data_IF_375138623241
#
_entry.id   IF_375138623241
#
_cell.length_a   1.000
_cell.length_b   1.000
_cell.length_c   1.000
_cell.angle_alpha   90.00
_cell.angle_beta   90.00
_cell.angle_gamma   90.00
#
_symmetry.space_group_name_H-M   'P 1'
#
loop_
_entity.id
_entity.type
_entity.pdbx_description
1 polymer ?
#
# COMPACT_ATOMS: atom_id res chain seq x y z
N UNK A 1 26.45 47.18 -32.25
CA UNK A 1 25.37 45.43 -31.46
C UNK A 1 26.33 44.70 -31.35
N UNK A 2 25.79 44.78 -29.74
CA UNK A 2 26.80 43.85 -28.63
C UNK A 2 27.12 42.66 -28.70
N UNK A 3 28.41 42.57 -28.69
CA UNK A 3 29.63 40.58 -29.11
C UNK A 3 28.65 39.90 -28.11
N UNK A 4 28.16 40.01 -26.85
CA UNK A 4 27.31 39.32 -25.72
C UNK A 4 26.36 38.34 -26.39
N UNK A 5 25.63 38.80 -27.55
CA UNK A 5 24.65 37.99 -27.59
C UNK A 5 24.71 36.99 -28.49
N UNK A 6 26.26 36.56 -29.38
CA UNK A 6 27.16 35.76 -30.27
C UNK A 6 27.18 34.40 -29.18
N UNK A 7 27.66 34.56 -27.83
CA UNK A 7 28.25 34.02 -26.80
C UNK A 7 26.79 32.76 -26.29
N UNK A 8 25.48 33.74 -26.68
CA UNK A 8 24.34 33.06 -25.58
C UNK A 8 23.54 32.19 -26.85
N UNK A 9 24.15 32.41 -28.02
CA UNK A 9 22.91 31.67 -29.23
C UNK A 9 23.73 30.00 -28.91
N UNK A 10 25.02 29.77 -29.10
CA UNK A 10 25.21 28.17 -28.73
C UNK A 10 25.00 27.61 -27.85
N UNK A 11 24.48 28.59 -26.47
CA UNK A 11 24.07 27.86 -25.06
C UNK A 11 22.46 27.10 -25.44
N UNK A 12 22.20 28.49 -26.13
CA UNK A 12 20.42 28.15 -26.57
C UNK A 12 20.29 27.32 -26.86
N UNK A 13 20.94 27.26 -28.23
CA UNK A 13 20.75 26.08 -29.21
C UNK A 13 21.36 24.44 -28.71
N UNK A 14 22.13 24.38 -27.81
CA UNK A 14 22.70 23.44 -26.81
C UNK A 14 21.56 23.02 -26.04
N UNK A 15 20.77 24.00 -25.26
CA UNK A 15 19.47 23.75 -24.48
C UNK A 15 18.32 23.14 -25.30
N UNK A 16 18.26 23.88 -26.29
CA UNK A 16 16.87 23.43 -27.41
C UNK A 16 17.04 21.78 -27.90
N UNK A 17 18.63 21.51 -27.84
CA UNK A 17 19.16 19.80 -28.79
C UNK A 17 18.63 19.55 -27.36
N UNK A 18 19.28 19.40 -26.30
CA UNK A 18 18.81 18.43 -24.95
C UNK A 18 17.48 18.29 -24.56
N UNK A 19 17.27 19.56 -24.41
CA UNK A 19 15.61 19.57 -24.78
C UNK A 19 14.49 18.40 -25.56
N UNK A 20 14.79 18.80 -26.94
CA UNK A 20 14.38 18.33 -28.08
C UNK A 20 14.98 16.44 -27.84
N UNK A 21 16.49 16.47 -28.00
CA UNK A 21 16.31 14.68 -27.36
C UNK A 21 15.74 14.80 -26.19
N UNK A 22 15.62 15.11 -25.26
CA UNK A 22 14.66 14.53 -23.84
C UNK A 22 13.16 14.75 -24.53
N UNK A 23 12.99 15.03 -24.75
CA UNK A 23 11.43 15.14 -25.74
C UNK A 23 11.05 14.01 -26.60
N UNK A 24 11.89 13.73 -27.36
CA UNK A 24 12.32 12.40 -28.61
C UNK A 24 12.32 11.35 -27.28
N UNK A 25 13.13 11.37 -26.94
CA UNK A 25 13.46 10.18 -26.11
C UNK A 25 12.32 9.60 -25.27
N UNK A 26 11.24 10.21 -24.38
CA UNK A 26 10.44 10.28 -23.49
C UNK A 26 9.17 8.82 -24.27
N UNK A 27 9.63 9.10 -25.38
CA UNK A 27 8.54 7.75 -26.33
C UNK A 27 9.71 6.79 -27.17
N UNK A 28 10.75 6.85 -26.81
CA UNK A 28 11.55 5.65 -27.77
C UNK A 28 11.77 4.00 -26.15
N UNK A 29 11.86 3.07 -26.34
CA UNK A 29 11.63 1.84 -25.69
C UNK A 29 13.56 1.57 -25.29
N UNK A 30 13.99 2.05 -26.14
CA UNK A 30 15.89 2.50 -25.62
C UNK A 30 15.87 3.44 -24.34
N UNK A 31 15.28 4.84 -24.42
CA UNK A 31 15.53 5.54 -23.45
C UNK A 31 15.16 4.99 -22.47
N UNK A 32 13.52 4.24 -22.29
CA UNK A 32 13.12 3.61 -21.16
C UNK A 32 14.16 2.32 -20.72
N UNK A 33 14.68 1.88 -21.99
CA UNK A 33 15.51 0.72 -21.03
C UNK A 33 16.94 0.95 -19.56
N UNK A 34 17.37 2.29 -20.83
CA UNK A 34 18.48 3.12 -20.47
C UNK A 34 17.59 3.93 -19.01
N UNK A 35 16.87 4.21 -18.58
CA UNK A 35 16.55 5.10 -17.28
C UNK A 35 15.68 3.56 -16.48
N UNK A 36 15.36 2.60 -17.15
CA UNK A 36 15.34 1.44 -15.85
C UNK A 36 16.78 1.33 -15.14
N UNK A 37 17.51 0.88 -16.34
CA UNK A 37 18.88 0.55 -15.99
C UNK A 37 20.08 1.46 -14.99
N UNK A 38 19.35 2.78 -15.65
CA UNK A 38 20.23 3.87 -14.31
C UNK A 38 19.39 4.08 -12.96
N UNK A 39 17.60 3.55 -13.38
CA UNK A 39 17.12 4.03 -11.99
C UNK A 39 17.91 2.50 -10.73
N UNK A 40 17.90 1.15 -11.67
CA UNK A 40 18.02 -0.48 -10.91
C UNK A 40 20.26 0.47 -10.62
N UNK A 41 20.48 1.03 -10.83
CA UNK A 41 22.07 1.54 -10.86
C UNK A 41 21.83 2.41 -9.64
N UNK A 42 21.18 3.22 -9.37
CA UNK A 42 20.91 4.53 -8.81
C UNK A 42 20.26 3.60 -7.35
N UNK A 43 19.36 2.92 -7.39
CA UNK A 43 18.85 2.24 -6.35
C UNK A 43 19.90 0.94 -5.38
N UNK A 44 20.71 0.54 -6.08
CA UNK A 44 21.78 -0.05 -5.53
C UNK A 44 23.02 0.59 -5.17
N UNK A 45 23.38 1.76 -5.45
CA UNK A 45 24.48 2.41 -5.01
C UNK A 45 23.99 3.77 -4.45
N UNK A 46 22.77 4.08 -4.62
CA UNK A 46 22.39 5.46 -3.73
C UNK A 46 21.28 5.21 -3.00
N UNK A 47 20.72 4.12 -2.88
CA UNK A 47 19.71 4.23 -1.54
C UNK A 47 20.75 3.91 -0.54
N UNK A 48 20.13 4.85 0.14
CA UNK A 48 20.81 4.88 1.55
C UNK A 48 20.02 3.74 2.47
N UNK A 49 21.28 2.59 2.98
CA UNK A 49 20.87 1.46 3.94
C UNK A 49 19.94 1.81 4.90
N UNK A 50 18.45 1.62 3.94
CA UNK A 50 17.34 2.09 4.96
C UNK A 50 17.62 2.23 6.19
N UNK A 51 17.30 3.09 7.01
CA UNK A 51 17.54 3.22 8.26
C UNK A 51 16.66 2.28 9.10
N UNK A 52 16.80 0.89 8.77
CA UNK A 52 15.78 0.39 9.14
C UNK A 52 14.90 0.73 11.14
N UNK A 53 14.27 0.65 11.25
CA UNK A 53 13.46 0.93 12.65
C UNK A 53 13.55 -0.51 13.06
N UNK A 54 14.42 -0.89 14.03
CA UNK A 54 14.31 -2.21 14.79
C UNK A 54 12.94 -2.59 15.41
N UNK A 55 11.91 -1.58 15.66
CA UNK A 55 10.98 -1.88 16.14
C UNK A 55 9.59 -1.69 15.00
N UNK A 56 10.31 -1.84 13.70
CA UNK A 56 9.42 -2.75 12.36
C UNK A 56 9.58 -3.53 12.34
N UNK A 57 8.96 -4.68 12.27
CA UNK A 57 8.89 -5.89 11.88
C UNK A 57 7.74 -5.95 10.35
N UNK A 58 8.38 -6.55 9.41
CA UNK A 58 7.98 -7.01 7.79
C UNK A 58 6.63 -8.60 7.89
N UNK A 59 6.40 -8.67 8.56
CA UNK A 59 5.49 -10.40 7.77
C UNK A 59 5.48 -10.54 6.60
N UNK A 60 5.78 -10.85 5.91
CA UNK A 60 5.84 -11.13 4.05
C UNK A 60 5.19 -12.40 4.00
N UNK A 61 4.18 -12.76 3.12
CA UNK A 61 3.28 -13.27 2.54
C UNK A 61 3.81 -13.66 1.07
N UNK A 62 4.62 -14.76 0.47
CA UNK A 62 5.02 -15.02 -0.90
C UNK A 62 4.47 -16.30 -0.90
N UNK A 63 5.43 -16.32 -2.42
CA UNK A 63 5.14 -18.06 -3.46
C UNK A 63 5.32 -19.02 -2.50
N UNK A 64 6.42 -19.13 -2.18
CA UNK A 64 7.01 -19.93 -1.11
C UNK A 64 6.03 -20.43 0.13
N UNK A 65 5.41 -19.33 0.71
CA UNK A 65 4.54 -19.24 1.85
C UNK A 65 3.47 -20.02 1.89
N UNK A 66 2.81 -19.72 0.29
CA UNK A 66 1.79 -20.32 -0.16
C UNK A 66 2.01 -22.17 -0.64
N UNK A 67 2.84 -22.62 -1.20
CA UNK A 67 3.34 -23.28 -1.59
C UNK A 67 3.53 -24.19 -0.22
N UNK A 68 4.21 -23.64 0.95
CA UNK A 68 4.42 -24.51 2.07
C UNK A 68 2.67 -24.99 2.81
N UNK A 69 2.36 -23.61 2.84
CA UNK A 69 0.62 -23.98 3.29
C UNK A 69 -0.03 -25.13 2.61
N UNK A 70 -0.10 -24.70 1.17
CA UNK A 70 -0.25 -26.10 0.33
C UNK A 70 -0.67 -27.54 0.14
N UNK A 71 1.25 -27.23 0.61
CA UNK A 71 1.66 -28.81 1.03
C UNK A 71 0.47 -29.40 2.25
N UNK A 72 0.33 -28.45 2.89
CA UNK A 72 -0.69 -29.09 4.25
C UNK A 72 -1.84 -28.96 4.24
N UNK A 73 -2.29 -29.10 3.19
CA UNK A 73 -3.92 -28.70 2.45
C UNK A 73 -4.08 -27.98 2.78
N UNK A 74 -3.61 -26.56 2.99
CA UNK A 74 -4.67 -24.83 3.45
C UNK A 74 -3.78 -23.78 2.31
N UNK A 75 -4.95 -23.83 1.10
CA UNK A 75 -5.17 -23.17 0.32
C UNK A 75 -5.41 -21.53 0.59
N UNK A 76 -4.79 -21.08 -0.48
CA UNK A 76 -5.21 -19.53 -0.42
C UNK A 76 -6.71 -19.41 -0.98
N UNK A 77 -7.55 -18.32 -0.48
CA UNK A 77 -7.13 -17.66 1.39
C UNK A 77 -7.04 -18.57 2.37
N UNK A 78 -6.38 -17.99 2.86
CA UNK A 78 -6.66 -19.54 4.47
C UNK A 78 -7.23 -18.68 5.46
N UNK A 79 -7.73 -19.53 6.61
CA UNK A 79 -8.65 -19.73 7.24
C UNK A 79 -8.30 -18.22 8.08
N UNK A 80 -9.44 -17.51 8.68
CA UNK A 80 -9.46 -16.31 9.60
C UNK A 80 -8.78 -16.87 10.72
N UNK A 81 -8.75 -18.23 11.89
CA UNK A 81 -8.34 -18.30 12.51
C UNK A 81 -6.68 -18.35 12.68
N UNK A 82 -5.85 -18.87 11.21
CA UNK A 82 -4.81 -18.81 10.91
C UNK A 82 -3.85 -16.96 11.20
N UNK A 83 -4.76 -16.12 11.07
CA UNK A 83 -4.23 -14.53 11.21
C UNK A 83 -4.40 -14.23 12.81
N UNK A 84 -5.56 -14.86 13.57
CA UNK A 84 -6.11 -14.85 14.68
C UNK A 84 -4.44 -15.75 15.57
N UNK A 85 -4.16 -16.55 15.24
CA UNK A 85 -2.72 -17.52 15.79
C UNK A 85 -1.85 -16.53 15.47
N UNK A 86 -1.52 -15.84 13.93
CA UNK A 86 -0.28 -14.88 14.00
C UNK A 86 -0.44 -13.61 14.74
N UNK A 87 -1.74 -13.01 15.26
CA UNK A 87 -1.77 -11.89 16.07
C UNK A 87 -1.47 -12.48 17.50
N UNK A 88 -1.85 -13.95 18.45
CA UNK A 88 -0.80 -14.08 19.61
C UNK A 88 0.25 -14.52 19.51
N UNK A 89 0.78 -14.59 18.35
CA UNK A 89 2.19 -15.02 18.18
C UNK A 89 3.05 -13.53 18.53
N UNK A 90 2.14 -12.30 17.72
CA UNK A 90 2.56 -11.01 17.50
C UNK A 90 2.84 -10.89 19.07
N UNK A 91 1.73 -10.99 19.85
CA UNK A 91 1.40 -10.27 20.86
C UNK A 91 2.18 -10.77 22.07
N UNK A 92 2.89 -12.01 21.78
CA UNK A 92 3.69 -12.80 22.96
C UNK A 92 5.14 -12.36 22.51
N UNK A 93 5.33 -11.86 20.97
CA UNK A 93 6.61 -11.27 20.48
C UNK A 93 6.75 -10.00 21.51
N UNK A 94 5.49 -9.38 21.74
CA UNK A 94 5.78 -7.51 22.33
C UNK A 94 5.04 -7.09 21.33
N UNK A 95 4.53 -6.92 20.43
CA UNK A 95 4.41 -6.14 19.53
C UNK A 95 3.05 -5.33 20.01
N UNK A 96 3.27 -4.24 19.91
CA UNK A 96 2.55 -3.09 20.26
C UNK A 96 1.23 -2.57 18.79
N UNK A 97 1.73 -3.04 17.97
CA UNK A 97 0.46 -2.93 16.83
C UNK A 97 0.36 -3.42 16.14
N UNK A 98 -0.09 -3.87 15.28
CA UNK A 98 -0.54 -4.87 14.43
C UNK A 98 -0.95 -4.24 12.82
N UNK A 99 -0.67 -4.70 11.72
CA UNK A 99 -0.88 -3.92 10.81
C UNK A 99 -1.29 -5.12 9.46
N UNK A 100 -2.47 -5.28 9.39
CA UNK A 100 -2.73 -6.07 8.03
C UNK A 100 -2.82 -5.19 6.53
N UNK A 101 -1.71 -5.78 5.58
CA UNK A 101 -2.26 -5.14 4.31
C UNK A 101 -2.59 -6.52 3.52
N UNK A 102 -4.06 -6.72 4.19
CA UNK A 102 -4.75 -8.19 3.38
C UNK A 102 -6.25 -7.48 3.56
N UNK A 103 -6.95 -7.56 2.26
CA UNK A 103 -8.33 -7.23 1.98
C UNK A 103 -8.99 -8.23 2.62
N UNK A 104 -10.01 -8.46 3.74
CA UNK A 104 -11.23 -8.84 4.10
C UNK A 104 -12.41 -8.64 4.15
N UNK A 105 -12.60 -7.51 2.79
CA UNK A 105 -13.86 -7.55 2.27
C UNK A 105 -15.33 -8.24 2.02
N UNK A 106 -14.99 -9.86 2.11
CA UNK A 106 -16.01 -10.63 2.06
C UNK A 106 -16.34 -11.62 2.97
N UNK A 107 -17.18 -12.44 3.20
CA UNK A 107 -17.09 -13.51 4.51
C UNK A 107 -16.36 -14.05 4.12
N UNK A 108 -15.74 -14.84 5.17
CA UNK A 108 -15.18 -16.10 4.84
C UNK A 108 -15.59 -17.49 4.24
N UNK A 109 -14.98 -17.90 2.78
CA UNK A 109 -15.07 -19.23 2.65
C UNK A 109 -15.73 -20.33 3.68
N UNK A 110 -15.49 -20.48 4.65
CA UNK A 110 -15.22 -21.66 5.37
C UNK A 110 -16.17 -21.35 6.08
N UNK A 111 -17.10 -19.91 6.70
CA UNK A 111 -18.19 -19.73 7.41
C UNK A 111 -17.85 -18.17 7.82
N UNK A 112 -19.45 -17.77 8.80
CA UNK A 112 -19.24 -16.37 9.78
C UNK A 112 -18.02 -16.67 11.07
N UNK A 113 -18.44 -18.04 11.39
CA UNK A 113 -17.30 -18.47 12.24
C UNK A 113 -15.58 -17.93 12.70
N UNK A 114 -15.56 -17.94 11.61
CA UNK A 114 -14.05 -17.44 11.18
C UNK A 114 -13.88 -16.47 11.10
N UNK A 115 -14.59 -15.75 10.89
CA UNK A 115 -14.84 -13.88 10.85
C UNK A 115 -14.86 -13.52 12.29
N UNK A 116 -15.59 -14.60 13.01
CA UNK A 116 -15.92 -13.50 14.39
C UNK A 116 -14.94 -13.77 15.04
N UNK A 117 -14.10 -15.42 15.13
CA UNK A 117 -13.17 -15.88 15.97
C UNK A 117 -12.15 -14.78 15.47
N UNK A 118 -11.75 -14.11 14.29
CA UNK A 118 -10.36 -13.53 13.91
C UNK A 118 -10.78 -11.83 14.42
N UNK A 119 -12.22 -11.38 14.40
CA UNK A 119 -13.05 -10.25 15.06
C UNK A 119 -12.02 -10.36 16.99
N UNK A 120 -12.76 -11.19 17.16
CA UNK A 120 -12.76 -11.53 18.62
C UNK A 120 -10.86 -11.31 19.03
N UNK A 121 -10.20 -12.31 18.02
CA UNK A 121 -8.57 -12.43 18.05
C UNK A 121 -8.11 -10.63 17.82
N UNK A 122 -8.54 -9.82 16.87
CA UNK A 122 -8.45 -8.48 16.84
C UNK A 122 -8.67 -7.75 17.79
N UNK A 123 -9.71 -7.76 18.80
CA UNK A 123 -10.10 -7.52 20.13
C UNK A 123 -9.28 -7.76 21.41
N UNK A 124 -8.86 -9.16 21.55
CA UNK A 124 -7.50 -8.95 22.07
C UNK A 124 -6.18 -8.78 22.17
N UNK A 125 -5.81 -9.04 20.85
CA UNK A 125 -4.66 -8.16 20.47
C UNK A 125 -4.60 -7.00 20.78
N UNK A 126 -5.92 -5.98 20.74
CA UNK A 126 -6.48 -4.42 21.11
C UNK A 126 -5.78 -3.66 19.33
N UNK A 127 -4.49 -2.94 19.64
CA UNK A 127 -4.13 -2.30 18.35
C UNK A 127 -3.87 -2.48 16.93
N UNK A 128 -4.97 -2.83 16.64
CA UNK A 128 -4.67 -3.06 14.90
C UNK A 128 -5.11 -2.80 13.81
N UNK A 129 -4.68 -2.35 12.98
CA UNK A 129 -5.23 -1.62 11.32
C UNK A 129 -5.61 -2.66 10.58
N UNK A 130 -6.80 -2.25 10.11
CA UNK A 130 -7.27 -3.30 8.84
C UNK A 130 -6.94 -2.77 7.30
N UNK A 131 -6.52 -3.19 6.28
CA UNK A 131 -6.77 -2.65 4.62
C UNK A 131 -8.06 -2.41 4.58
N UNK A 132 -8.52 -1.21 3.82
CA UNK A 132 -9.41 -0.65 2.90
C UNK A 132 -9.40 -0.70 2.11
N UNK A 133 -10.40 -1.20 1.11
CA UNK A 133 -9.69 -0.18 -0.48
C UNK A 133 -11.49 0.95 -0.95
N UNK A 134 -10.82 2.24 -0.91
CA UNK A 134 -11.31 3.47 -1.60
C UNK A 134 -11.24 3.62 -3.14
N UNK A 135 -12.27 4.08 -3.69
CA UNK A 135 -12.29 4.15 -5.29
C UNK A 135 -12.57 5.69 -5.15
N UNK A 136 -12.10 6.10 -7.06
CA UNK A 136 -12.25 6.92 -7.44
C UNK A 136 -13.87 7.81 -7.82
N UNK A 137 -14.67 6.37 -8.03
CA UNK A 137 -15.81 6.17 -8.67
C UNK A 137 -16.84 5.73 -7.69
N UNK A 138 -18.43 6.06 -7.98
CA UNK A 138 -19.28 5.63 -7.38
C UNK A 138 -19.89 4.21 -7.73
N UNK A 139 -19.81 3.23 -6.32
CA UNK A 139 -20.00 1.76 -7.04
C UNK A 139 -21.42 1.17 -5.93
N UNK A 140 -22.49 0.99 -6.57
CA UNK A 140 -23.51 0.93 -5.78
C UNK A 140 -23.28 -0.52 -4.90
N UNK A 141 -22.53 -1.12 -5.04
CA UNK A 141 -22.22 -2.24 -4.45
C UNK A 141 -20.88 -1.91 -3.01
N UNK A 142 -20.36 -0.58 -3.02
CA UNK A 142 -19.25 -0.15 -2.35
C UNK A 142 -19.79 1.48 -1.43
N UNK A 143 -20.77 1.16 -0.87
CA UNK A 143 -21.59 2.19 -0.63
C UNK A 143 -21.59 2.10 1.54
N UNK A 144 -20.87 2.90 1.79
CA UNK A 144 -20.91 3.28 3.23
C UNK A 144 -19.21 4.53 3.45
N UNK A 145 -19.51 5.45 4.01
CA UNK A 145 -18.24 5.85 4.60
C UNK A 145 -17.80 5.59 5.51
N UNK A 146 -16.43 5.30 5.47
CA UNK A 146 -15.96 4.43 6.86
C UNK A 146 -16.07 4.97 8.54
N UNK A 147 -17.02 4.33 9.05
CA UNK A 147 -17.42 4.70 10.47
C UNK A 147 -16.55 5.46 10.99
N UNK A 148 -17.03 6.79 12.07
CA UNK A 148 -16.44 8.00 12.31
C UNK A 148 -15.53 7.59 13.15
N UNK A 149 -15.41 6.36 13.74
CA UNK A 149 -14.59 6.09 14.93
C UNK A 149 -12.95 5.65 14.25
N UNK A 150 -13.08 5.78 12.78
CA UNK A 150 -11.99 5.36 12.11
C UNK A 150 -11.41 7.05 11.72
N UNK A 151 -12.00 7.92 11.71
CA UNK A 151 -11.69 9.19 11.54
C UNK A 151 -10.46 9.62 11.85
N UNK A 152 -9.63 10.56 11.45
CA UNK A 152 -8.66 10.89 11.70
C UNK A 152 -8.44 12.11 11.79
N UNK A 153 -8.44 13.28 12.75
CA UNK A 153 -8.54 14.50 12.44
C UNK A 153 -7.13 14.65 11.29
N UNK A 154 -7.23 14.88 10.26
CA UNK A 154 -6.21 15.72 9.49
C UNK A 154 -6.32 17.51 9.00
N UNK A 155 -4.74 17.94 9.40
CA UNK A 155 -4.51 19.02 8.51
C UNK A 155 -5.44 19.71 7.63
N UNK A 156 -5.93 20.90 7.33
CA UNK A 156 -6.41 21.04 5.99
C UNK A 156 -6.01 20.83 4.64
N UNK A 157 -4.48 20.77 4.26
CA UNK A 157 -4.21 20.11 3.40
C UNK A 157 -4.01 18.32 2.86
N UNK A 158 -4.33 17.99 4.06
CA UNK A 158 -4.24 16.60 4.33
C UNK A 158 -6.08 16.52 3.69
N UNK A 159 -6.74 17.12 4.06
CA UNK A 159 -8.26 17.10 4.33
C UNK A 159 -8.63 17.57 2.67
N UNK A 160 -7.87 18.33 1.77
CA UNK A 160 -8.43 18.24 0.47
C UNK A 160 -7.99 17.28 -0.32
N UNK A 161 -7.20 16.70 0.38
CA UNK A 161 -6.76 15.37 -0.41
C UNK A 161 -7.59 14.27 -0.47
N UNK A 162 -7.84 13.74 0.82
CA UNK A 162 -9.28 13.07 1.10
C UNK A 162 -10.42 13.18 0.18
N UNK A 163 -10.78 14.09 -0.12
CA UNK A 163 -12.17 14.64 -1.24
C UNK A 163 -12.65 14.02 -1.94
N UNK A 164 -11.27 12.95 -2.82
CA UNK A 164 -11.57 12.77 -4.20
C UNK A 164 -12.35 11.32 -4.13
N UNK A 165 -12.31 10.53 -2.93
CA UNK A 165 -12.86 9.20 -3.02
C UNK A 165 -14.26 9.35 -3.06
N UNK A 166 -15.17 8.35 -3.81
CA UNK A 166 -16.70 8.49 -3.88
C UNK A 166 -17.01 7.16 -3.65
N UNK A 167 -16.67 5.92 -3.05
CA UNK A 167 -16.49 4.48 -2.54
C UNK A 167 -15.38 3.96 -1.70
N UNK A 168 -16.13 3.37 -0.93
CA UNK A 168 -15.08 2.34 0.09
C UNK A 168 -15.60 1.18 -0.15
N UNK A 169 -14.51 -0.21 0.14
CA UNK A 169 -14.94 -1.21 0.42
C UNK A 169 -14.09 -1.76 2.07
N UNK A 170 -14.90 -1.93 2.97
CA UNK A 170 -14.34 -2.46 4.22
C UNK A 170 -14.26 -3.84 4.44
N UNK A 171 -13.52 -3.99 5.57
CA UNK A 171 -13.63 -5.27 6.17
C UNK A 171 -14.74 -5.94 6.58
N UNK A 172 -15.92 -6.99 6.27
CA UNK A 172 -16.69 -7.60 6.88
C UNK A 172 -16.81 -6.84 8.13
N UNK A 173 -18.20 -6.62 9.18
CA UNK A 173 -18.63 -6.21 10.17
C UNK A 173 -17.94 -6.69 11.40
N UNK A 174 -17.32 -7.94 11.33
CA UNK A 174 -17.17 -8.80 12.90
C UNK A 174 -15.83 -8.28 12.78
N UNK A 175 -14.75 -8.23 11.94
CA UNK A 175 -13.35 -7.85 11.64
C UNK A 175 -13.51 -6.31 11.57
N UNK A 176 -14.28 -5.60 11.34
CA UNK A 176 -14.30 -4.36 11.61
C UNK A 176 -14.43 -3.64 12.87
N UNK A 177 -15.40 -4.71 13.56
CA UNK A 177 -15.69 -4.35 15.18
C UNK A 177 -14.21 -4.76 15.57
N UNK A 178 -13.14 -5.91 15.97
CA UNK A 178 -12.25 -5.75 16.00
C UNK A 178 -11.08 -4.64 15.77
N UNK A 179 -11.08 -4.15 14.72
CA UNK A 179 -9.94 -3.03 13.96
C UNK A 179 -10.15 -2.01 15.12
N UNK A 180 -9.05 -1.31 15.52
CA UNK A 180 -9.08 -0.17 15.94
C UNK A 180 -8.96 1.24 14.95
N UNK A 181 -8.41 0.88 13.80
CA UNK A 181 -8.08 1.91 12.60
C UNK A 181 -8.42 1.07 11.08
N UNK A 182 -8.77 2.07 10.04
CA UNK A 182 -8.61 1.38 8.67
C UNK A 182 -7.30 2.08 8.40
N UNK A 183 -7.03 1.51 7.61
CA UNK A 183 -5.92 1.82 6.06
C UNK A 183 -6.22 1.89 4.75
N UNK A 184 -6.28 3.09 4.18
CA UNK A 184 -6.95 3.14 3.07
C UNK A 184 -5.46 2.23 2.00
N UNK A 185 -5.65 0.94 0.84
CA UNK A 185 -5.23 0.87 0.16
C UNK A 185 -5.55 0.93 -1.05
N UNK A 186 -4.33 2.03 -2.04
CA UNK A 186 -4.68 2.48 -3.11
C UNK A 186 -4.83 0.99 -4.47
N UNK A 187 -5.46 0.72 -4.79
CA UNK A 187 -5.40 -0.11 -6.19
C UNK A 187 -5.73 0.53 -7.38
N UNK A 188 -5.35 2.05 -7.37
CA UNK A 188 -5.09 3.16 -8.74
C UNK A 188 -3.78 2.70 -9.08
N UNK A 189 -3.27 1.94 -10.04
CA UNK A 189 -2.38 1.93 -11.62
C UNK A 189 -2.59 3.06 -12.55
#
# INVERSE_FOLDING_TARGET
MPRIFRGLLPLVALLAFVGALALLSRHTELARSLELKTLDWRFRHLSVAARHDPRIVLVMVDQASLDHFERENLYWPWPRSLYGAALDLLKVGGARIAIFDILFTNPSPIGQSEDEAFGKALKRFGPVVMAMETGAEAQPTRAAPPPERFAVTAPAEVAASALTRRSARLPVPEIMAGSRLLGDVKTDA
#
